data_IF_596035833706
#
_entry.id   IF_596035833706
#
_cell.length_a   1.000
_cell.length_b   1.000
_cell.length_c   1.000
_cell.angle_alpha   90.00
_cell.angle_beta   90.00
_cell.angle_gamma   90.00
#
_symmetry.space_group_name_H-M   'P 1'
#
loop_
_entity.id
_entity.type
_entity.pdbx_description
1 polymer ?
#
# COMPACT_ATOMS: atom_id res chain seq x y z
N UNK A 1 -24.05 -8.38 -62.34
CA UNK A 1 -24.55 -7.52 -62.90
C UNK A 1 -25.90 -7.01 -62.81
N UNK A 2 -25.75 -6.00 -61.58
CA UNK A 2 -26.78 -5.40 -60.85
C UNK A 2 -26.20 -4.31 -60.38
N UNK A 3 -25.84 -3.00 -61.52
CA UNK A 3 -25.56 -1.91 -61.35
C UNK A 3 -26.38 -1.17 -62.42
N UNK A 4 -26.73 0.46 -61.88
CA UNK A 4 -27.38 1.39 -63.11
C UNK A 4 -28.95 1.79 -61.84
N UNK A 5 -29.13 1.84 -60.86
CA UNK A 5 -30.87 2.72 -60.79
C UNK A 5 -30.60 3.55 -59.51
N UNK A 6 -29.08 3.59 -58.16
CA UNK A 6 -28.91 4.46 -57.02
C UNK A 6 -27.94 4.85 -57.06
N UNK A 7 -27.68 6.15 -58.21
CA UNK A 7 -26.56 6.53 -58.41
C UNK A 7 -27.21 8.23 -58.20
N UNK A 8 -27.78 8.74 -58.59
CA UNK A 8 -28.38 10.06 -59.22
C UNK A 8 -29.59 10.32 -58.38
N UNK A 9 -29.21 11.32 -57.23
CA UNK A 9 -30.98 11.40 -56.31
C UNK A 9 -30.18 12.16 -54.83
N UNK A 10 -28.56 13.00 -54.98
CA UNK A 10 -28.21 13.67 -54.52
C UNK A 10 -28.93 15.28 -55.18
N UNK A 11 -29.25 15.89 -53.78
CA UNK A 11 -30.00 17.49 -53.81
C UNK A 11 -31.80 17.33 -54.27
N UNK A 12 -32.18 17.15 -52.53
CA UNK A 12 -33.13 18.41 -52.26
C UNK A 12 -32.76 18.45 -50.31
N UNK A 13 -31.68 19.68 -50.77
CA UNK A 13 -31.28 20.07 -48.98
C UNK A 13 -32.39 20.79 -47.83
N UNK A 14 -32.77 20.16 -47.49
CA UNK A 14 -34.08 20.65 -46.08
C UNK A 14 -33.03 21.29 -45.24
N UNK A 15 -32.78 22.65 -45.42
CA UNK A 15 -32.13 23.46 -44.29
C UNK A 15 -32.63 22.82 -42.60
N UNK A 16 -31.93 22.64 -42.13
CA UNK A 16 -32.03 23.00 -40.25
C UNK A 16 -32.14 24.57 -39.80
N UNK A 17 -33.18 24.63 -39.09
CA UNK A 17 -33.40 25.52 -38.76
C UNK A 17 -32.40 26.04 -37.64
N UNK A 18 -31.47 26.88 -38.01
CA UNK A 18 -30.13 27.45 -37.53
C UNK A 18 -30.59 28.80 -36.10
N UNK A 19 -31.96 28.63 -35.89
CA UNK A 19 -31.96 29.81 -34.97
C UNK A 19 -32.98 28.92 -33.51
N UNK A 20 -32.65 27.71 -33.87
CA UNK A 20 -33.50 27.26 -32.33
C UNK A 20 -32.27 26.93 -31.72
N UNK A 21 -30.84 26.78 -31.90
CA UNK A 21 -29.98 25.96 -31.42
C UNK A 21 -28.75 27.26 -30.83
N UNK A 22 -28.57 28.67 -31.18
CA UNK A 22 -28.33 29.83 -30.93
C UNK A 22 -27.84 30.17 -29.29
N UNK A 23 -28.80 30.00 -28.10
CA UNK A 23 -28.90 30.00 -27.08
C UNK A 23 -27.82 28.62 -26.34
N UNK A 24 -27.71 27.74 -26.78
CA UNK A 24 -27.38 25.52 -26.52
C UNK A 24 -26.03 26.77 -27.09
N UNK A 25 -25.30 27.24 -28.01
CA UNK A 25 -23.65 27.12 -28.55
C UNK A 25 -23.26 28.30 -27.83
N UNK A 26 -24.57 29.55 -27.18
CA UNK A 26 -24.12 30.96 -26.22
C UNK A 26 -23.23 29.99 -25.06
N UNK A 27 -24.16 29.23 -24.21
CA UNK A 27 -23.89 28.25 -23.08
C UNK A 27 -22.64 27.73 -22.85
N UNK A 28 -22.55 27.14 -24.26
CA UNK A 28 -21.10 26.45 -24.13
C UNK A 28 -19.80 26.94 -24.12
N UNK A 29 -19.79 28.18 -25.20
CA UNK A 29 -18.56 29.20 -25.07
C UNK A 29 -18.05 29.96 -23.84
N UNK A 30 -19.77 30.23 -22.85
CA UNK A 30 -19.71 31.06 -21.90
C UNK A 30 -19.29 29.51 -20.85
N UNK A 31 -19.22 28.51 -20.92
CA UNK A 31 -18.72 27.67 -19.61
C UNK A 31 -17.18 27.21 -20.06
N UNK A 32 -17.18 27.28 -21.30
CA UNK A 32 -15.64 27.30 -21.70
C UNK A 32 -14.65 28.23 -21.55
N UNK A 33 -15.09 29.48 -21.61
CA UNK A 33 -14.65 30.95 -21.47
C UNK A 33 -14.19 31.04 -19.68
N UNK A 34 -15.44 30.52 -19.14
CA UNK A 34 -15.38 30.59 -17.42
C UNK A 34 -14.87 29.51 -16.68
N UNK A 35 -14.14 28.74 -17.49
CA UNK A 35 -13.24 27.56 -17.23
C UNK A 35 -11.96 27.97 -17.65
N UNK A 36 -11.69 29.16 -18.50
CA UNK A 36 -10.17 29.65 -18.91
C UNK A 36 -9.90 30.48 -17.77
N UNK A 37 -11.12 31.37 -18.04
CA UNK A 37 -10.88 32.57 -16.59
C UNK A 37 -10.21 32.02 -15.31
N UNK A 38 -11.24 31.08 -14.79
CA UNK A 38 -10.67 30.76 -13.78
C UNK A 38 -9.35 30.09 -13.41
N UNK A 39 -8.50 29.47 -14.30
CA UNK A 39 -7.20 29.04 -14.53
C UNK A 39 -6.05 30.18 -14.30
N UNK A 40 -6.63 31.08 -14.75
CA UNK A 40 -5.92 32.49 -15.04
C UNK A 40 -5.92 33.45 -13.95
N UNK A 41 -6.79 33.31 -12.88
CA UNK A 41 -7.09 34.19 -11.14
C UNK A 41 -6.43 33.81 -9.79
N UNK A 42 -5.68 32.25 -9.86
CA UNK A 42 -5.24 31.97 -8.70
C UNK A 42 -3.60 32.05 -8.76
N UNK A 43 -3.19 33.65 -9.01
CA UNK A 43 -1.95 33.84 -8.35
C UNK A 43 -2.25 34.94 -7.15
N UNK A 44 -1.61 34.67 -5.88
CA UNK A 44 0.12 34.20 -5.80
C UNK A 44 -0.30 34.25 -3.89
N UNK A 45 0.31 33.45 -3.69
CA UNK A 45 1.26 33.56 -2.16
C UNK A 45 2.49 32.63 -1.77
N UNK A 46 3.77 33.42 -2.11
CA UNK A 46 5.14 32.94 -1.12
C UNK A 46 5.56 31.70 -1.62
N UNK A 47 6.01 31.96 -3.29
CA UNK A 47 7.15 31.60 -3.42
C UNK A 47 8.40 32.01 -3.70
N UNK A 48 9.40 31.71 -2.14
CA UNK A 48 10.70 31.83 -1.65
C UNK A 48 11.26 30.73 -3.38
N UNK A 49 11.43 31.14 -4.17
CA UNK A 49 12.20 30.48 -5.31
C UNK A 49 13.87 30.35 -4.78
N UNK A 50 14.20 29.23 -3.95
CA UNK A 50 15.48 28.51 -4.11
C UNK A 50 15.93 28.48 -5.61
N UNK A 51 16.81 29.14 -6.11
CA UNK A 51 17.11 28.13 -7.24
C UNK A 51 18.44 28.20 -6.88
N UNK A 52 18.93 26.87 -6.50
CA UNK A 52 20.01 26.59 -6.87
C UNK A 52 19.41 24.29 -6.41
N UNK A 53 20.29 23.80 -7.22
CA UNK A 53 20.68 22.32 -7.26
C UNK A 53 19.47 21.63 -7.54
N UNK A 54 19.91 20.08 -8.22
CA UNK A 54 18.99 19.25 -8.41
C UNK A 54 18.68 18.54 -7.50
N UNK A 55 18.50 18.55 -5.94
CA UNK A 55 18.75 18.07 -4.93
C UNK A 55 18.60 16.26 -5.58
N UNK A 56 19.63 15.51 -5.34
CA UNK A 56 19.38 14.09 -5.46
C UNK A 56 18.61 13.83 -4.42
N UNK A 57 17.34 13.29 -4.68
CA UNK A 57 16.65 12.74 -3.75
C UNK A 57 16.35 11.61 -3.12
N UNK A 58 17.07 11.62 -1.67
CA UNK A 58 17.39 10.75 -0.70
C UNK A 58 15.70 9.88 -0.06
N UNK A 59 15.49 9.57 -1.45
CA UNK A 59 14.41 8.02 -0.95
C UNK A 59 13.12 7.94 -1.76
N UNK A 60 11.80 7.43 -1.48
CA UNK A 60 11.05 7.06 -1.81
C UNK A 60 9.74 8.41 -1.54
N UNK A 61 9.11 8.57 -2.39
CA UNK A 61 7.72 9.32 -1.82
C UNK A 61 6.70 8.63 -1.48
N UNK A 62 6.36 9.03 -0.31
CA UNK A 62 5.54 8.29 1.13
C UNK A 62 4.02 9.11 1.17
N UNK A 63 2.88 8.93 0.77
CA UNK A 63 2.06 9.23 1.67
C UNK A 63 1.57 8.07 2.35
N UNK A 64 0.25 8.65 3.42
CA UNK A 64 -0.34 7.99 4.41
C UNK A 64 -2.02 8.01 4.22
N UNK A 65 -2.61 6.98 4.12
CA UNK A 65 -4.08 7.26 3.90
C UNK A 65 -5.23 6.63 4.96
N UNK A 66 -6.22 6.80 5.06
CA UNK A 66 -7.01 6.67 6.54
C UNK A 66 -8.70 6.66 5.75
N UNK A 67 -9.77 6.28 6.57
CA UNK A 67 -10.85 6.37 6.47
C UNK A 67 -11.53 6.32 7.57
N UNK A 68 -12.37 7.64 8.20
CA UNK A 68 -12.96 7.85 9.17
C UNK A 68 -14.35 8.93 8.67
N UNK A 69 -15.05 8.26 8.55
CA UNK A 69 -16.31 8.47 8.08
C UNK A 69 -17.89 8.22 9.30
N UNK A 70 -19.04 8.66 9.11
CA UNK A 70 -20.37 8.10 10.43
C UNK A 70 -20.52 9.46 10.98
N UNK A 71 -20.79 9.10 12.35
CA UNK A 71 -21.20 9.90 14.01
C UNK A 71 -19.82 10.20 13.95
N UNK A 72 -19.79 11.24 14.01
CA UNK A 72 -18.64 11.95 14.86
C UNK A 72 -17.67 11.28 16.12
N UNK A 73 -16.57 10.91 16.20
CA UNK A 73 -15.77 9.92 17.33
C UNK A 73 -14.54 11.12 17.72
N UNK A 74 -14.45 11.90 18.73
CA UNK A 74 -13.64 12.43 18.95
C UNK A 74 -11.85 11.70 19.29
N UNK A 75 -12.02 10.66 19.50
CA UNK A 75 -11.20 10.00 20.48
C UNK A 75 -10.54 9.48 18.83
N UNK A 76 -11.03 8.89 17.68
CA UNK A 76 -11.18 8.49 16.07
C UNK A 76 -10.29 10.15 15.96
N UNK A 77 -10.99 10.91 15.71
CA UNK A 77 -10.10 12.31 14.92
C UNK A 77 -9.15 12.83 16.02
N UNK A 78 -8.68 12.43 16.50
CA UNK A 78 -7.36 12.83 17.81
C UNK A 78 -6.77 11.45 17.41
N UNK A 79 -7.00 10.55 17.37
CA UNK A 79 -5.73 9.05 16.85
C UNK A 79 -5.51 9.51 15.37
N UNK A 80 -6.43 9.84 14.53
CA UNK A 80 -5.81 10.60 12.72
C UNK A 80 -5.31 12.04 13.29
N UNK A 81 -5.67 12.54 14.51
CA UNK A 81 -4.01 13.82 14.43
C UNK A 81 -3.21 13.69 15.25
N UNK A 82 -3.09 12.60 15.99
CA UNK A 82 -1.96 12.41 16.10
C UNK A 82 -0.79 11.70 15.38
N UNK A 83 -0.75 11.62 13.78
CA UNK A 83 -0.22 11.57 12.79
C UNK A 83 0.49 12.72 12.07
N UNK A 84 -0.25 14.28 12.67
CA UNK A 84 -0.03 15.44 11.96
C UNK A 84 1.57 15.68 11.84
N UNK A 85 2.03 15.54 13.47
CA UNK A 85 3.56 15.80 13.53
C UNK A 85 4.74 15.17 12.77
N UNK A 86 4.24 13.35 12.96
CA UNK A 86 5.00 12.79 12.01
C UNK A 86 4.94 12.94 10.85
N UNK A 87 3.80 13.49 10.11
CA UNK A 87 3.54 14.24 8.59
C UNK A 87 4.70 15.49 8.59
N UNK A 88 4.55 16.32 9.21
CA UNK A 88 5.45 17.48 9.15
C UNK A 88 6.73 17.83 9.27
N UNK A 89 7.23 16.29 10.16
CA UNK A 89 8.35 16.20 10.41
C UNK A 89 9.23 15.74 9.47
N UNK A 90 8.51 14.56 8.63
CA UNK A 90 9.43 13.97 7.43
C UNK A 90 8.57 14.31 6.16
N UNK A 91 7.48 15.10 5.63
CA UNK A 91 6.75 15.97 4.43
C UNK A 91 6.03 14.64 4.27
N UNK A 92 5.29 14.10 4.57
CA UNK A 92 4.48 13.02 4.08
C UNK A 92 2.96 14.16 4.08
N UNK A 93 1.95 13.03 2.67
CA UNK A 93 0.36 13.76 2.71
C UNK A 93 -0.26 12.91 3.57
N UNK A 94 -1.27 13.10 4.14
CA UNK A 94 -2.43 12.23 4.70
C UNK A 94 -3.75 12.82 4.20
N UNK A 95 -4.35 11.56 3.32
CA UNK A 95 -5.31 11.66 2.71
C UNK A 95 -7.06 10.65 3.69
N UNK A 96 -7.79 11.43 4.14
CA UNK A 96 -8.44 10.74 5.02
C UNK A 96 -9.66 10.52 4.50
N UNK A 97 -10.57 9.64 3.69
CA UNK A 97 -11.84 9.70 3.61
C UNK A 97 -12.60 9.79 4.72
N UNK A 98 -13.38 11.13 4.28
CA UNK A 98 -14.26 11.68 5.71
C UNK A 98 -15.74 11.28 5.43
N UNK A 99 -16.15 11.26 4.56
CA UNK A 99 -17.54 10.18 3.59
C UNK A 99 -17.36 9.18 3.23
N UNK A 100 -18.29 8.46 4.11
CA UNK A 100 -18.58 7.05 2.91
C UNK A 100 -18.54 6.84 1.63
N UNK A 101 -18.72 6.14 0.43
CA UNK A 101 -18.67 6.51 -0.65
C UNK A 101 -19.51 5.12 -1.04
N UNK A 102 -19.68 3.85 0.03
CA UNK A 102 -20.64 2.69 -0.24
C UNK A 102 -20.55 1.90 1.28
N UNK A 103 -21.29 1.08 0.90
CA UNK A 103 -21.37 0.23 2.32
C UNK A 103 -19.73 -0.20 2.79
N UNK A 104 -19.83 -0.21 4.39
CA UNK A 104 -18.64 -1.11 4.64
C UNK A 104 -17.47 -1.63 4.27
N UNK A 105 -17.82 -3.08 3.92
CA UNK A 105 -16.18 -3.44 3.37
C UNK A 105 -15.59 -2.57 2.06
N UNK A 106 -16.37 -2.28 0.93
CA UNK A 106 -16.07 -2.15 -0.21
C UNK A 106 -14.98 -0.45 0.17
N UNK A 107 -15.42 0.76 1.17
CA UNK A 107 -14.99 1.73 1.00
C UNK A 107 -12.98 1.82 1.00
N UNK A 108 -12.56 1.00 1.95
CA UNK A 108 -11.25 1.16 1.81
C UNK A 108 -10.97 0.77 0.79
N UNK A 109 -11.18 0.13 0.11
CA UNK A 109 -10.27 -0.70 -1.46
C UNK A 109 -10.71 0.56 -2.40
N UNK A 110 -12.05 1.08 -2.73
CA UNK A 110 -12.34 1.62 -3.59
C UNK A 110 -11.88 3.17 -3.19
N UNK A 111 -11.52 3.57 -1.90
CA UNK A 111 -10.51 4.95 -1.65
C UNK A 111 -8.84 4.54 -2.32
N UNK A 112 -8.49 3.63 -1.66
CA UNK A 112 -7.00 3.50 -2.12
C UNK A 112 -7.11 3.44 -3.97
N UNK A 113 -7.71 2.51 -4.44
CA UNK A 113 -7.97 2.09 -5.68
C UNK A 113 -8.33 3.39 -6.11
N UNK A 114 -8.67 4.86 -5.67
CA UNK A 114 -9.02 6.34 -6.43
C UNK A 114 -7.43 6.99 -6.25
N UNK A 115 -6.98 6.97 -5.49
CA UNK A 115 -5.49 7.64 -5.16
C UNK A 115 -4.16 6.71 -5.88
N UNK A 116 -4.60 5.35 -6.15
CA UNK A 116 -3.53 4.66 -6.98
C UNK A 116 -3.72 5.01 -7.84
N UNK A 117 -4.97 5.37 -8.97
CA UNK A 117 -5.40 5.75 -10.39
C UNK A 117 -4.77 7.32 -10.39
N UNK A 118 -5.22 7.97 -9.15
CA UNK A 118 -5.38 9.69 -9.44
C UNK A 118 -3.27 9.75 -9.60
N UNK A 119 -2.72 8.68 -8.46
CA UNK A 119 -0.98 9.27 -8.63
C UNK A 119 -0.37 8.20 -10.38
N UNK A 120 -0.96 7.07 -10.42
CA UNK A 120 -0.29 6.57 -11.58
C UNK A 120 -0.80 7.27 -13.31
N UNK A 121 -2.07 8.57 -13.08
CA UNK A 121 -1.84 9.63 -13.98
C UNK A 121 -0.93 10.67 -13.79
N UNK A 122 -0.06 10.96 -13.06
CA UNK A 122 0.83 12.30 -12.83
C UNK A 122 2.24 11.51 -13.55
N UNK A 123 3.20 12.47 -13.93
CA UNK A 123 4.12 11.68 -14.14
C UNK A 123 5.47 10.97 -13.21
N UNK A 124 6.21 10.97 -13.18
CA UNK A 124 6.93 9.70 -12.59
C UNK A 124 7.74 10.55 -11.28
N UNK A 125 8.14 12.03 -11.62
CA UNK A 125 8.86 12.94 -10.92
C UNK A 125 7.77 13.79 -10.35
N UNK A 126 6.63 13.21 -10.47
CA UNK A 126 5.58 13.88 -9.21
C UNK A 126 4.65 13.19 -8.44
N UNK A 127 4.64 11.86 -8.49
CA UNK A 127 3.99 10.56 -8.73
C UNK A 127 4.11 9.80 -7.12
N UNK A 128 3.40 9.86 -6.38
CA UNK A 128 4.27 9.51 -4.84
C UNK A 128 3.88 7.62 -4.64
N UNK A 129 4.91 7.32 -4.50
CA UNK A 129 6.04 5.89 -4.76
C UNK A 129 4.77 4.68 -3.99
N UNK A 130 4.73 5.45 -2.92
CA UNK A 130 4.06 4.25 -1.32
C UNK A 130 3.04 4.89 -0.67
N UNK A 131 1.73 4.59 -0.56
CA UNK A 131 0.98 4.58 0.60
C UNK A 131 0.97 3.34 1.95
N UNK A 132 1.15 4.46 3.00
CA UNK A 132 0.94 3.73 4.06
C UNK A 132 -0.64 3.61 4.29
N UNK A 133 -1.16 2.50 3.97
CA UNK A 133 -2.38 2.84 5.26
C UNK A 133 -2.80 2.27 6.57
N UNK A 134 -3.04 2.97 7.38
CA UNK A 134 -3.36 3.44 8.77
C UNK A 134 -5.12 3.08 8.84
N UNK A 135 -5.61 2.48 9.62
CA UNK A 135 -7.05 2.33 10.42
C UNK A 135 -6.73 3.97 11.39
N UNK A 136 -8.20 4.15 11.69
CA UNK A 136 -8.31 5.05 12.39
C UNK A 136 -8.44 5.06 13.56
N UNK A 137 -8.52 3.49 14.01
CA UNK A 137 -7.75 2.73 15.37
C UNK A 137 -5.94 2.79 16.02
N UNK A 138 -5.68 3.45 14.89
CA UNK A 138 -4.05 3.36 15.04
C UNK A 138 -3.87 4.99 15.39
N UNK A 139 -3.34 4.86 16.71
CA UNK A 139 -2.20 5.86 17.21
C UNK A 139 -1.07 6.11 17.16
N UNK A 140 -0.17 7.42 16.47
CA UNK A 140 0.97 7.37 16.60
C UNK A 140 1.48 7.99 17.40
N UNK A 141 2.72 6.51 18.25
CA UNK A 141 3.65 7.43 19.35
C UNK A 141 4.42 8.00 19.17
N UNK A 142 5.62 7.69 18.22
CA UNK A 142 6.98 8.28 17.74
C UNK A 142 6.57 8.58 16.83
N UNK A 143 6.84 10.04 16.22
CA UNK A 143 6.61 10.76 15.29
C UNK A 143 8.06 10.74 14.50
N UNK A 144 9.60 10.35 15.63
CA UNK A 144 10.84 10.77 14.95
C UNK A 144 11.33 9.47 13.88
N UNK A 145 10.26 8.60 13.86
CA UNK A 145 10.44 7.29 12.82
C UNK A 145 9.91 7.25 11.49
N UNK A 146 11.17 7.61 10.60
CA UNK A 146 11.05 7.78 9.16
C UNK A 146 10.33 6.42 8.29
N UNK A 147 8.85 6.96 7.65
CA UNK A 147 8.25 5.43 7.18
C UNK A 147 9.49 4.84 6.09
N UNK A 148 10.46 5.35 5.60
CA UNK A 148 11.31 5.08 4.59
C UNK A 148 12.21 3.60 4.44
N UNK A 149 12.39 3.72 6.01
CA UNK A 149 13.10 2.48 6.67
C UNK A 149 12.80 1.37 6.34
N UNK A 150 10.83 1.14 6.47
CA UNK A 150 10.28 -0.22 6.40
C UNK A 150 10.08 -0.83 4.91
N UNK A 151 10.63 0.31 3.76
CA UNK A 151 10.55 0.19 2.68
C UNK A 151 11.68 -0.98 2.09
N UNK A 152 11.09 -1.73 0.93
CA UNK A 152 12.41 -2.61 0.23
C UNK A 152 13.58 -1.41 -0.50
N UNK A 153 14.72 -2.06 0.06
CA UNK A 153 15.96 -1.27 -0.46
C UNK A 153 15.69 -0.85 -2.49
N UNK A 154 16.33 -0.25 -2.92
CA UNK A 154 16.04 0.22 -4.30
C UNK A 154 16.76 -0.52 -5.29
N UNK A 155 17.44 -2.19 -4.63
CA UNK A 155 17.73 -3.36 -4.94
C UNK A 155 16.98 -3.67 -6.27
N UNK A 156 17.05 -4.05 -7.69
CA UNK A 156 16.81 -4.77 -8.81
C UNK A 156 15.70 -5.58 -8.09
N UNK A 157 15.61 -7.16 -7.16
CA UNK A 157 15.89 -8.42 -6.48
C UNK A 157 14.67 -7.73 -6.07
N UNK A 158 13.99 -6.26 -5.32
CA UNK A 158 12.99 -6.16 -4.64
C UNK A 158 11.75 -4.50 -5.62
N UNK A 159 12.08 -4.84 -7.03
CA UNK A 159 11.32 -3.94 -7.73
C UNK A 159 9.63 -4.88 -7.74
N UNK A 160 9.85 -6.18 -7.70
CA UNK A 160 8.86 -6.19 -8.06
C UNK A 160 7.28 -6.27 -6.72
N UNK A 161 7.77 -6.18 -5.62
CA UNK A 161 7.57 -6.33 -4.25
C UNK A 161 6.69 -4.75 -4.73
N UNK A 162 5.06 -4.77 -4.22
CA UNK A 162 4.02 -3.85 -4.48
C UNK A 162 3.33 -4.18 -2.54
N UNK A 163 3.47 -4.75 -2.40
CA UNK A 163 2.74 -4.87 -0.87
C UNK A 163 3.90 -5.38 0.60
N UNK A 164 3.17 -4.48 1.37
CA UNK A 164 4.11 -4.81 2.81
C UNK A 164 3.23 -4.71 3.94
N UNK A 165 3.00 -6.63 3.96
CA UNK A 165 1.89 -6.41 5.26
C UNK A 165 2.32 -6.87 6.61
N UNK A 166 1.61 -7.09 7.92
CA UNK A 166 1.97 -7.65 8.67
C UNK A 166 1.20 -8.96 9.15
N UNK A 167 1.85 -10.36 9.69
CA UNK A 167 0.68 -11.02 10.24
C UNK A 167 0.82 -11.13 11.78
N UNK A 168 -0.18 -11.50 12.57
CA UNK A 168 -0.48 -11.76 13.48
C UNK A 168 -1.60 -13.23 13.72
N UNK A 169 -0.95 -13.85 14.97
CA UNK A 169 -1.75 -15.23 15.45
C UNK A 169 -2.99 -15.95 14.15
N UNK A 170 -3.86 -14.25 13.50
CA UNK A 170 -4.95 -15.01 13.15
C UNK A 170 -4.81 -14.60 11.90
N UNK A 171 -3.23 -14.42 11.20
CA UNK A 171 -2.84 -14.18 9.79
C UNK A 171 -2.93 -12.88 9.14
N UNK A 172 -3.54 -12.22 8.01
CA UNK A 172 -2.93 -10.87 7.71
C UNK A 172 -3.61 -9.90 8.07
N UNK A 173 -3.05 -9.07 8.70
CA UNK A 173 -3.53 -7.79 9.51
C UNK A 173 -3.75 -6.56 8.89
N UNK A 174 -4.55 -6.06 8.22
CA UNK A 174 -4.60 -4.79 7.47
C UNK A 174 -5.12 -3.73 7.97
N UNK A 175 -4.70 -3.50 9.58
CA UNK A 175 -4.76 -2.04 9.90
C UNK A 175 -3.89 -0.97 9.54
N UNK A 176 -2.26 -1.60 9.57
CA UNK A 176 -1.70 -0.85 8.81
C UNK A 176 -0.59 -1.60 8.07
N UNK A 177 -1.01 -1.14 6.42
CA UNK A 177 0.20 -1.75 5.64
C UNK A 177 0.82 -0.85 4.56
N UNK A 178 1.91 -1.29 3.52
CA UNK A 178 2.15 -0.35 2.77
C UNK A 178 1.91 -0.83 1.38
N UNK A 179 1.53 0.03 0.48
CA UNK A 179 1.15 -0.30 -0.83
C UNK A 179 1.98 0.93 -2.21
N UNK A 180 2.42 0.11 -2.72
CA UNK A 180 3.10 0.66 -3.53
C UNK A 180 2.36 1.34 -4.96
N UNK A 181 1.93 2.48 -5.53
CA UNK A 181 1.64 2.95 -6.61
C UNK A 181 1.85 2.10 -7.90
N UNK A 182 0.95 1.08 -8.19
CA UNK A 182 1.71 0.52 -9.47
C UNK A 182 0.41 -0.49 -10.58
N UNK A 183 0.51 -0.70 -11.35
CA UNK A 183 -0.62 -1.01 -12.20
C UNK A 183 -1.02 -2.55 -11.57
N UNK A 184 -0.45 -3.13 -10.65
CA UNK A 184 -0.02 -4.17 -10.26
C UNK A 184 -1.29 -4.34 -8.84
N UNK A 185 -0.93 -3.14 -7.76
CA UNK A 185 -2.05 -2.29 -7.04
C UNK A 185 -3.37 -2.24 -6.68
N UNK A 186 -3.54 -1.57 -9.22
CA UNK A 186 -4.74 -1.52 -8.98
C UNK A 186 -5.33 -2.80 -9.64
N UNK A 187 -4.66 -3.55 -9.52
CA UNK A 187 -5.10 -5.07 -9.68
C UNK A 187 -6.14 -6.21 -9.06
N UNK A 188 -4.66 -6.20 -7.65
CA UNK A 188 -5.18 -6.29 -6.16
C UNK A 188 -6.22 -5.55 -5.87
N UNK A 189 -6.69 -4.18 -5.69
CA UNK A 189 -7.29 -3.52 -5.06
C UNK A 189 -9.12 -3.85 -5.98
N UNK A 190 -9.26 -3.78 -7.15
CA UNK A 190 -10.20 -4.39 -8.04
C UNK A 190 -10.62 -5.95 -7.70
N UNK A 191 -9.47 -6.72 -7.69
CA UNK A 191 -9.97 -8.33 -7.59
C UNK A 191 -10.46 -8.42 -5.75
N UNK A 192 -9.59 -7.82 -5.21
CA UNK A 192 -10.05 -8.04 -3.31
C UNK A 192 -11.49 -7.45 -3.33
N UNK A 193 -12.22 -6.05 -4.16
CA UNK A 193 -13.55 -5.71 -3.76
C UNK A 193 -14.46 -6.53 -4.50
N UNK A 194 -14.03 -6.77 -5.80
CA UNK A 194 -15.30 -7.37 -6.86
C UNK A 194 -15.57 -8.97 -5.74
N UNK A 195 -14.46 -9.20 -5.15
CA UNK A 195 -14.55 -10.83 -4.50
C UNK A 195 -16.01 -11.38 -4.43
N UNK A 196 -16.26 -10.20 -3.22
CA UNK A 196 -18.33 -11.27 -2.62
C UNK A 196 -18.90 -11.05 -4.05
N UNK A 197 -18.64 -10.36 -5.25
CA UNK A 197 -19.54 -9.92 -6.40
C UNK A 197 -19.43 -11.45 -7.13
N UNK A 198 -18.04 -11.64 -7.17
CA UNK A 198 -17.58 -12.78 -8.08
C UNK A 198 -18.02 -14.17 -7.71
N UNK A 199 -17.79 -14.47 -6.40
CA UNK A 199 -18.40 -15.58 -5.38
C UNK A 199 -19.30 -14.54 -4.01
N UNK A 200 -20.54 -15.16 -4.48
CA UNK A 200 -21.32 -14.77 -3.64
C UNK A 200 -21.63 -15.41 -2.79
N UNK A 201 -20.91 -16.84 -1.99
CA UNK A 201 -21.21 -17.71 -1.61
C UNK A 201 -19.99 -17.60 -0.61
N UNK A 202 -19.20 -17.25 -0.79
CA UNK A 202 -18.00 -16.92 -0.44
C UNK A 202 -18.30 -16.32 1.71
N UNK A 203 -17.68 -17.01 2.39
CA UNK A 203 -17.79 -16.35 3.92
C UNK A 203 -16.35 -15.75 4.04
N UNK A 204 -16.47 -14.56 4.34
CA UNK A 204 -15.90 -13.43 4.55
C UNK A 204 -15.51 -13.16 6.07
N UNK A 205 -16.55 -13.43 6.59
CA UNK A 205 -16.41 -13.34 8.13
C UNK A 205 -16.65 -11.77 8.74
N UNK A 206 -16.33 -11.42 9.89
CA UNK A 206 -16.39 -10.14 10.40
C UNK A 206 -15.58 -9.09 9.76
N UNK A 207 -14.49 -9.05 9.98
CA UNK A 207 -13.26 -8.67 8.96
C UNK A 207 -13.24 -9.02 7.57
N UNK A 208 -14.25 -8.67 6.40
CA UNK A 208 -14.10 -9.32 5.42
C UNK A 208 -13.35 -8.54 4.60
N UNK A 209 -12.80 -7.20 4.57
CA UNK A 209 -11.38 -6.77 3.70
C UNK A 209 -10.74 -7.47 4.62
N UNK A 210 -10.22 -7.61 5.35
CA UNK A 210 -8.63 -8.54 5.44
C UNK A 210 -9.03 -9.68 5.24
N UNK A 211 -10.27 -10.47 5.12
CA UNK A 211 -10.75 -11.59 4.73
C UNK A 211 -10.19 -11.86 2.89
N UNK A 212 -11.08 -10.75 2.41
CA UNK A 212 -10.41 -10.80 1.10
C UNK A 212 -9.44 -10.49 0.72
N UNK A 213 -8.66 -9.68 0.80
CA UNK A 213 -7.08 -9.06 0.36
C UNK A 213 -6.06 -10.65 0.72
N UNK A 214 -6.43 -10.82 1.91
CA UNK A 214 -5.80 -12.00 2.23
C UNK A 214 -5.61 -13.29 0.83
N UNK A 215 -7.36 -13.60 0.60
CA UNK A 215 -7.49 -14.45 -0.43
C UNK A 215 -6.53 -14.05 -1.72
N UNK A 216 -6.76 -12.70 -2.31
CA UNK A 216 -6.30 -12.95 -3.44
C UNK A 216 -4.95 -12.61 -3.51
N UNK A 217 -4.39 -11.81 -2.02
CA UNK A 217 -2.68 -12.32 -1.99
C UNK A 217 -2.26 -13.37 -1.89
N UNK A 218 -3.04 -14.44 -1.45
CA UNK A 218 -2.36 -15.81 -1.44
C UNK A 218 -2.49 -16.69 -2.70
N UNK A 219 -3.41 -15.71 -3.82
CA UNK A 219 -3.19 -16.56 -5.74
C UNK A 219 -1.94 -16.41 -5.84
N UNK A 220 -1.45 -16.86 -7.05
CA UNK A 220 -0.50 -16.99 -7.83
C UNK A 220 0.18 -15.72 -8.49
N UNK A 221 -0.81 -15.30 -8.99
CA UNK A 221 -0.70 -14.22 -9.73
C UNK A 221 0.30 -12.91 -8.62
N UNK A 222 -0.55 -12.71 -7.91
CA UNK A 222 -0.61 -11.82 -6.43
C UNK A 222 0.83 -12.02 -5.36
N UNK A 223 0.81 -13.26 -4.95
CA UNK A 223 1.88 -13.77 -4.20
C UNK A 223 2.79 -13.15 -4.07
N UNK A 224 3.67 -12.69 -5.58
CA UNK A 224 5.10 -13.01 -5.17
C UNK A 224 5.51 -11.11 -5.25
N UNK A 225 4.27 -10.36 -5.65
CA UNK A 225 4.54 -8.88 -4.75
C UNK A 225 4.56 -8.42 -3.75
N UNK A 226 3.91 -9.88 -2.29
CA UNK A 226 3.63 -9.17 -1.10
C UNK A 226 4.85 -9.69 -0.46
N UNK A 227 5.34 -8.90 0.62
CA UNK A 227 6.23 -9.28 1.88
C UNK A 227 5.65 -9.30 3.06
N UNK A 228 5.83 -10.22 3.99
CA UNK A 228 5.58 -10.04 5.84
C UNK A 228 6.86 -9.23 6.12
N UNK A 229 6.25 -8.28 7.49
CA UNK A 229 7.76 -7.49 8.05
C UNK A 229 6.54 -7.80 9.57
N UNK A 230 7.38 -7.77 10.37
CA UNK A 230 7.29 -8.00 12.24
C UNK A 230 6.30 -7.30 12.21
N UNK A 231 5.11 -7.68 12.79
CA UNK A 231 3.72 -6.62 12.79
C UNK A 231 4.55 -5.60 14.22
N UNK A 232 5.59 -6.06 15.26
CA UNK A 232 5.99 -5.08 16.13
C UNK A 232 6.81 -3.91 15.36
N UNK A 233 6.36 -3.98 14.26
CA UNK A 233 7.22 -2.52 13.48
C UNK A 233 6.08 -1.30 13.26
N UNK A 234 5.14 -1.63 12.35
CA UNK A 234 4.13 -0.93 12.61
C UNK A 234 2.69 -0.97 12.76
N UNK A 235 2.26 -2.24 12.98
CA UNK A 235 1.41 -2.61 13.82
C UNK A 235 1.03 -3.97 14.97
N UNK A 236 1.34 -2.87 15.95
CA UNK A 236 1.64 -3.40 17.32
C UNK A 236 0.03 -3.22 18.08
N UNK A 237 -0.73 -4.47 18.71
CA UNK A 237 -1.87 -3.73 18.92
C UNK A 237 -1.61 -3.83 20.63
N UNK A 238 -2.91 -2.96 20.83
CA UNK A 238 -3.04 -2.66 22.53
C UNK A 238 -3.71 -3.75 22.68
N UNK A 239 -3.55 -4.92 23.28
CA UNK A 239 -4.19 -6.02 24.16
C UNK A 239 -4.77 -5.68 25.72
N UNK A 240 -5.76 -6.64 26.40
CA UNK A 240 -6.41 -6.53 27.96
C UNK A 240 -5.24 -6.98 28.75
N UNK A 241 -3.84 -7.32 28.39
CA UNK A 241 -2.76 -7.55 29.37
C UNK A 241 -2.23 -5.84 29.07
N UNK A 242 -2.24 -5.35 27.88
CA UNK A 242 -0.89 -4.51 28.12
C UNK A 242 -0.28 -3.97 26.22
N UNK A 243 0.24 -2.99 26.17
CA UNK A 243 0.46 -2.69 25.13
C UNK A 243 1.39 -3.61 24.99
N UNK A 244 1.64 -4.37 23.53
CA UNK A 244 3.00 -5.29 23.06
C UNK A 244 3.98 -4.69 22.95
N UNK A 245 3.80 -3.61 22.36
CA UNK A 245 5.24 -3.10 21.94
C UNK A 245 6.07 -2.10 23.30
N UNK A 246 7.20 -1.48 22.96
CA UNK A 246 8.15 -0.38 23.24
C UNK A 246 8.13 0.77 23.13
N UNK A 247 8.81 1.37 24.26
CA UNK A 247 8.79 3.24 24.09
C UNK A 247 10.15 2.86 23.00
N UNK A 248 9.67 3.89 21.89
CA UNK A 248 10.23 4.15 20.60
C UNK A 248 10.04 3.53 19.48
N UNK A 249 8.74 3.01 19.68
CA UNK A 249 8.14 2.27 18.17
C UNK A 249 6.86 2.73 17.63
N UNK A 250 6.86 3.19 16.58
CA UNK A 250 6.02 3.72 15.65
C UNK A 250 4.44 3.99 15.77
N UNK A 251 3.60 3.06 16.10
CA UNK A 251 1.87 2.57 16.21
C UNK A 251 2.21 1.94 16.86
N UNK A 252 0.40 2.49 17.93
CA UNK A 252 -0.37 1.33 18.49
C UNK A 252 -1.72 0.97 17.69
N UNK A 253 -2.04 -0.45 17.17
CA UNK A 253 -3.31 -0.32 17.02
C UNK A 253 -4.02 -0.87 18.33
N UNK A 254 -5.69 -0.12 18.01
CA UNK A 254 -6.77 -0.55 18.87
C UNK A 254 -7.35 -1.56 18.64
N UNK A 255 -7.44 -2.97 18.45
CA UNK A 255 -8.00 -3.68 17.59
C UNK A 255 -9.36 -4.12 18.19
N UNK A 256 -10.71 -4.60 17.50
CA UNK A 256 -12.02 -4.58 17.85
C UNK A 256 -12.04 -5.50 18.94
N UNK A 257 -11.73 -6.21 19.02
CA UNK A 257 -11.54 -7.29 19.81
C UNK A 257 -11.23 -6.40 21.96
N UNK A 258 -10.80 -5.37 21.70
CA UNK A 258 -10.77 -4.30 23.16
C UNK A 258 -12.24 -3.83 23.40
N UNK A 259 -13.15 -4.29 22.20
CA UNK A 259 -14.55 -4.11 22.93
C UNK A 259 -14.70 -2.71 23.10
N UNK A 260 -14.98 -2.22 24.62
CA UNK A 260 -15.64 -0.89 25.20
C UNK A 260 -14.59 -0.57 26.10
N UNK A 261 -13.46 -1.70 26.31
CA UNK A 261 -12.16 -1.29 26.67
C UNK A 261 -11.58 -0.07 25.79
N UNK A 262 -12.03 -0.83 24.26
CA UNK A 262 -11.23 0.35 23.27
C UNK A 262 -11.01 1.46 23.48
N UNK A 263 -11.92 2.18 23.96
CA UNK A 263 -12.18 4.15 23.73
C UNK A 263 -11.57 4.30 25.20
N UNK A 264 -11.62 3.61 26.01
CA UNK A 264 -10.98 4.38 27.09
C UNK A 264 -9.40 4.02 27.31
N UNK A 265 -8.85 2.81 26.60
CA UNK A 265 -7.39 2.59 26.12
C UNK A 265 -7.18 3.50 24.99
N UNK A 266 -7.30 4.03 24.13
CA UNK A 266 -7.36 4.81 23.30
C UNK A 266 -7.18 6.77 23.95
N UNK A 267 -8.04 7.31 24.62
CA UNK A 267 -8.07 8.14 25.64
C UNK A 267 -7.07 8.32 25.88
N UNK A 268 -6.74 6.86 27.15
CA UNK A 268 -5.85 7.03 28.24
C UNK A 268 -4.66 7.13 27.20
N UNK A 269 -4.02 6.16 26.18
CA UNK A 269 -2.81 6.87 25.10
C UNK A 269 -2.50 7.87 24.74
N UNK A 270 -3.48 8.38 24.41
CA UNK A 270 -3.95 10.10 23.86
C UNK A 270 -3.53 11.18 24.65
N UNK A 271 -4.16 10.93 26.35
CA UNK A 271 -3.06 11.61 27.07
C UNK A 271 -2.27 11.54 27.24
N UNK A 272 -1.40 10.35 27.44
CA UNK A 272 0.04 9.95 27.85
C UNK A 272 0.91 10.56 27.08
N UNK A 273 0.40 10.09 25.49
CA UNK A 273 1.26 10.97 24.90
C UNK A 273 1.38 12.65 24.62
N UNK A 274 0.31 13.21 25.00
CA UNK A 274 0.28 14.47 25.40
C UNK A 274 1.28 15.40 26.43
N UNK A 275 1.17 14.08 27.23
CA UNK A 275 1.62 14.81 28.93
C UNK A 275 3.02 14.27 29.43
N UNK A 276 3.69 13.41 27.92
CA UNK A 276 5.09 12.17 28.88
C UNK A 276 5.10 11.90 27.16
N UNK A 277 4.99 13.09 26.73
CA UNK A 277 5.87 12.50 24.97
C UNK A 277 7.22 11.85 24.90
N UNK A 278 8.22 12.61 25.83
CA UNK A 278 9.51 12.18 26.06
C UNK A 278 10.30 11.03 26.15
N UNK A 279 8.89 10.03 27.12
CA UNK A 279 9.01 8.72 27.50
C UNK A 279 8.92 7.50 26.61
N UNK A 280 8.23 8.39 25.21
CA UNK A 280 7.81 7.75 23.91
C UNK A 280 8.50 7.73 22.14
N UNK A 281 8.70 9.13 22.20
CA UNK A 281 9.66 9.83 21.47
C UNK A 281 11.16 9.36 21.74
N UNK A 282 11.60 8.51 20.91
CA UNK A 282 12.81 8.40 20.79
C UNK A 282 13.60 8.43 18.64
N UNK A 283 14.63 9.42 18.83
CA UNK A 283 15.38 9.31 17.61
C UNK A 283 15.57 7.79 16.88
N UNK A 284 15.11 7.72 15.15
CA UNK A 284 15.63 6.35 15.35
C UNK A 284 16.59 5.42 15.57
N UNK A 285 18.07 5.99 15.52
CA UNK A 285 19.43 5.66 16.05
C UNK A 285 19.47 5.03 17.48
N UNK A 286 18.20 5.43 18.24
CA UNK A 286 18.06 5.14 19.73
C UNK A 286 16.93 3.83 20.00
N UNK A 287 16.66 3.70 18.61
CA UNK A 287 15.61 2.52 18.63
C UNK A 287 16.20 1.03 17.98
N UNK A 288 15.79 -0.21 17.88
CA UNK A 288 16.51 -1.28 17.46
C UNK A 288 15.91 -1.13 15.75
N UNK A 289 15.08 -0.06 15.17
CA UNK A 289 14.53 -0.47 13.98
C UNK A 289 15.62 -0.68 13.31
N UNK A 290 16.44 -0.03 13.00
CA UNK A 290 17.80 0.51 11.71
C UNK A 290 18.40 -1.23 12.01
N UNK A 291 19.32 -1.62 12.43
CA UNK A 291 19.34 -2.80 12.98
C UNK A 291 18.56 -4.06 12.87
N UNK A 292 17.53 -4.22 12.47
CA UNK A 292 16.68 -5.26 12.72
C UNK A 292 15.88 -5.15 11.32
N UNK A 293 15.86 -4.22 10.66
CA UNK A 293 15.08 -3.93 9.30
C UNK A 293 16.73 -3.81 8.34
N UNK A 294 17.76 -3.85 8.53
CA UNK A 294 18.94 -3.96 7.80
C UNK A 294 19.16 -5.08 7.84
N UNK A 295 18.85 -5.85 8.81
CA UNK A 295 19.17 -7.37 9.11
C UNK A 295 18.12 -8.28 8.02
N UNK A 296 16.99 -7.96 8.30
CA UNK A 296 15.82 -8.20 7.49
C UNK A 296 16.11 -8.46 6.26
N UNK A 297 16.29 -7.17 5.48
CA UNK A 297 16.38 -6.59 3.96
C UNK A 297 17.78 -7.66 4.00
N UNK A 298 18.88 -8.10 4.44
CA UNK A 298 20.17 -8.64 4.01
C UNK A 298 19.71 -10.07 4.05
N UNK A 299 18.76 -10.44 5.03
CA UNK A 299 18.02 -12.18 4.99
C UNK A 299 17.57 -12.51 3.94
N UNK A 300 16.22 -11.45 3.40
CA UNK A 300 15.37 -11.88 2.35
C UNK A 300 16.55 -11.73 0.83
N UNK A 301 17.72 -10.49 0.66
CA UNK A 301 18.54 -10.44 -0.08
C UNK A 301 19.10 -12.25 -0.44
N UNK A 302 19.84 -12.36 0.56
CA UNK A 302 20.68 -13.77 0.60
C UNK A 302 19.34 -14.86 0.32
N UNK A 303 18.06 -14.90 0.51
CA UNK A 303 17.64 -15.91 0.31
C UNK A 303 16.99 -16.33 -1.25
N UNK A 304 16.82 -14.83 -2.09
CA UNK A 304 16.36 -14.66 -2.93
C UNK A 304 17.45 -14.59 -3.90
N UNK A 305 18.84 -14.72 -3.45
CA UNK A 305 19.95 -15.10 -4.29
C UNK A 305 19.91 -16.63 -4.37
N UNK A 306 20.18 -17.10 -3.18
CA UNK A 306 20.19 -19.02 -3.44
C UNK A 306 18.99 -19.27 -4.02
N UNK A 307 17.82 -18.64 -4.01
CA UNK A 307 16.57 -19.15 -4.77
C UNK A 307 16.73 -19.05 -6.24
N UNK A 308 17.55 -17.91 -6.53
CA UNK A 308 17.55 -17.67 -8.42
C UNK A 308 18.99 -18.35 -8.66
N UNK A 309 19.87 -18.52 -7.68
CA UNK A 309 20.66 -19.51 -8.23
C UNK A 309 20.51 -21.07 -8.44
N UNK A 310 19.53 -21.31 -7.88
CA UNK A 310 19.26 -22.80 -7.35
C UNK A 310 18.17 -22.92 -8.82
N UNK A 311 17.22 -22.07 -9.30
CA UNK A 311 16.20 -22.17 -10.22
C UNK A 311 16.80 -21.99 -11.86
N UNK A 312 18.04 -21.38 -11.95
CA UNK A 312 18.85 -21.22 -12.81
C UNK A 312 19.40 -22.67 -12.96
N UNK A 313 19.94 -23.23 -11.78
CA UNK A 313 20.83 -24.56 -12.11
C UNK A 313 19.27 -25.59 -12.54
N UNK A 314 18.23 -25.28 -11.89
CA UNK A 314 16.97 -26.38 -12.66
C UNK A 314 17.05 -26.11 -14.00
N UNK A 315 16.76 -25.15 -14.32
CA UNK A 315 16.66 -24.71 -15.51
C UNK A 315 18.02 -25.02 -16.55
N UNK A 316 19.02 -25.02 -16.25
CA UNK A 316 20.11 -25.82 -17.28
C UNK A 316 20.01 -27.39 -17.00
N UNK A 317 20.12 -28.25 -16.14
CA UNK A 317 19.98 -29.62 -15.61
C UNK A 317 18.66 -30.02 -16.90
N UNK A 318 17.38 -29.06 -16.80
CA UNK A 318 16.51 -29.83 -17.73
C UNK A 318 15.74 -31.27 -16.74
N UNK A 319 15.74 -31.80 -17.67
CA UNK A 319 15.17 -33.31 -17.36
C UNK A 319 15.97 -34.19 -16.74
N UNK A 320 16.90 -33.37 -15.91
CA UNK A 320 18.02 -33.72 -14.92
C UNK A 320 17.90 -33.12 -13.76
N UNK A 321 17.14 -32.28 -13.31
CA UNK A 321 16.58 -31.80 -12.42
C UNK A 321 16.21 -32.80 -11.24
N UNK A 322 16.55 -33.25 -10.09
CA UNK A 322 15.69 -33.60 -8.78
C UNK A 322 14.47 -33.27 -8.85
N UNK A 323 13.43 -34.15 -8.03
CA UNK A 323 12.21 -33.81 -7.71
C UNK A 323 12.37 -33.22 -6.41
N UNK A 324 13.46 -33.63 -5.35
CA UNK A 324 14.33 -32.88 -4.41
C UNK A 324 14.17 -31.20 -4.40
N UNK A 325 15.34 -31.30 -5.54
CA UNK A 325 15.84 -29.61 -5.63
C UNK A 325 14.30 -29.08 -5.89
N UNK A 326 13.66 -29.33 -7.11
CA UNK A 326 12.08 -28.69 -7.25
C UNK A 326 11.15 -28.70 -5.93
N UNK A 327 11.34 -29.36 -5.29
CA UNK A 327 10.40 -29.11 -3.90
C UNK A 327 11.30 -28.11 -3.40
N UNK A 328 12.43 -28.36 -3.46
CA UNK A 328 13.29 -27.06 -2.09
C UNK A 328 13.26 -25.59 -2.58
N UNK A 329 13.12 -25.75 -3.97
CA UNK A 329 13.05 -24.17 -4.30
C UNK A 329 11.45 -23.85 -4.24
N UNK A 330 10.37 -24.65 -4.57
CA UNK A 330 9.12 -24.26 -3.92
C UNK A 330 8.81 -24.08 -3.15
N UNK A 331 9.88 -24.64 -1.72
CA UNK A 331 8.96 -24.81 -0.50
C UNK A 331 10.13 -23.45 0.09
N UNK A 332 11.25 -22.62 -0.58
CA UNK A 332 11.88 -21.42 -0.31
C UNK A 332 10.93 -20.66 -0.52
N UNK A 333 10.46 -20.99 -1.68
CA UNK A 333 9.25 -19.33 -2.64
C UNK A 333 8.20 -19.26 -1.62
N UNK A 334 7.77 -20.46 -0.74
CA UNK A 334 6.25 -20.36 0.42
C UNK A 334 6.87 -19.87 1.09
N UNK A 335 8.04 -20.23 1.60
CA UNK A 335 8.64 -19.37 3.05
C UNK A 335 8.70 -17.80 2.72
N UNK A 336 9.38 -17.89 1.58
CA UNK A 336 8.97 -16.23 1.29
C UNK A 336 8.76 -15.33 1.38
N UNK A 337 7.62 -15.92 0.84
CA UNK A 337 5.83 -15.35 0.06
C UNK A 337 5.33 -15.20 1.88
N UNK A 338 5.50 -16.25 2.33
CA UNK A 338 3.94 -16.65 3.86
C UNK A 338 5.30 -16.32 5.41
N UNK A 339 6.23 -16.30 5.36
CA UNK A 339 6.70 -16.32 6.41
C UNK A 339 8.06 -15.30 6.70
N UNK A 340 8.50 -14.25 5.80
CA UNK A 340 9.43 -13.37 5.73
C UNK A 340 9.84 -12.95 6.80
N UNK A 341 9.15 -12.57 7.80
CA UNK A 341 9.33 -12.04 9.34
C UNK A 341 10.19 -13.49 9.85
N UNK A 342 10.18 -14.41 9.52
CA UNK A 342 10.56 -15.26 10.46
C UNK A 342 11.73 -15.77 9.92
N UNK A 343 13.03 -15.07 10.34
CA UNK A 343 14.32 -15.24 10.24
C UNK A 343 14.63 -17.05 10.12
N UNK A 344 14.12 -17.49 11.12
CA UNK A 344 14.53 -19.00 11.53
C UNK A 344 13.93 -19.61 10.38
N UNK A 345 12.88 -19.97 9.83
CA UNK A 345 11.91 -20.59 8.66
C UNK A 345 12.72 -20.19 7.40
N UNK A 346 13.51 -18.84 7.26
CA UNK A 346 14.23 -18.62 5.90
C UNK A 346 15.65 -19.23 5.99
N UNK A 347 16.21 -19.20 7.05
CA UNK A 347 17.09 -20.14 7.44
C UNK A 347 17.37 -21.39 7.31
N UNK A 348 16.18 -21.84 7.59
CA UNK A 348 15.79 -23.64 7.52
C UNK A 348 15.68 -23.73 5.84
N UNK A 349 14.84 -23.42 5.40
CA UNK A 349 14.96 -23.06 4.07
C UNK A 349 15.71 -22.91 3.02
N UNK A 350 16.53 -22.01 3.45
CA UNK A 350 18.38 -21.43 2.73
C UNK A 350 18.70 -23.04 2.78
N UNK A 351 18.93 -23.75 4.04
CA UNK A 351 19.55 -24.54 4.05
C UNK A 351 19.21 -26.06 3.66
N UNK A 352 17.96 -26.30 3.69
CA UNK A 352 17.45 -27.09 2.98
C UNK A 352 17.74 -27.01 1.29
N UNK A 353 17.58 -26.02 0.55
CA UNK A 353 17.45 -26.16 -0.56
C UNK A 353 19.13 -26.25 -0.98
N UNK A 354 20.21 -25.49 0.00
CA UNK A 354 21.41 -25.85 -0.19
C UNK A 354 22.20 -27.08 -0.22
N UNK A 355 21.42 -28.24 0.57
CA UNK A 355 22.39 -29.32 0.27
C UNK A 355 21.34 -30.09 -0.41
N UNK A 356 20.13 -29.87 -1.72
CA UNK A 356 19.93 -30.21 -2.71
C UNK A 356 20.43 -29.88 -3.74
N UNK A 357 21.16 -28.63 -4.02
CA UNK A 357 22.22 -27.84 -5.32
C UNK A 357 23.24 -28.80 -5.55
N UNK A 358 23.10 -28.88 -6.63
CA UNK A 358 24.60 -29.47 -7.53
C UNK A 358 25.67 -28.93 -7.00
N UNK A 359 26.61 -29.77 -6.22
CA UNK A 359 27.86 -29.00 -6.56
C UNK A 359 28.81 -28.46 -7.24
N UNK A 360 29.10 -27.20 -7.51
CA UNK A 360 29.27 -26.21 -8.84
C UNK A 360 30.82 -27.77 -9.13
N UNK A 361 30.62 -28.33 -9.90
CA UNK A 361 31.92 -29.48 -10.82
C UNK A 361 32.73 -28.03 -11.38
N UNK A 362 34.03 -27.84 -10.84
CA UNK A 362 34.86 -27.05 -11.28
C UNK A 362 35.55 -28.32 -12.25
N UNK A 363 35.36 -28.05 -13.39
CA UNK A 363 36.34 -28.94 -14.04
C UNK A 363 37.26 -27.91 -14.40
#
# INVERSE_FOLDING_TARGET
>A
MLILSKVMGLLYMQKPNLRKYRGATFAIAVILFLFSAFRFHSGTSGLSVSKTGLEVREGPRISKASMLYGPQNDIYDRAIESHKRHNEIHGYNMHVLRRGVTNGYWNKYAYLLSLVVQELAKPTEERIEWIMWVDANNILINPQIPLKIFLPPPDEQFKHVNFLGSKSAHGLNVGAFFLRVSPWSVKLLVKAMALPMIDPTIDLGYNMDEASLKSILDEEDFRPGALYQPRTWFNMAQTREGFEGRSGDLLAQFPGSLEGSRWKSMADWLAELQSHAEKWEKPVGDTSYESEIDRYWSFIRNARGVLHDAETKADELKDGATDELDNAIFYLKEVIATEAFNQQKIEEAVIKLRNYMPSSTVD
#
